data_IF_248944157342
#
_entry.id   IF_248944157342
#
_cell.length_a   1.000
_cell.length_b   1.000
_cell.length_c   1.000
_cell.angle_alpha   90.00
_cell.angle_beta   90.00
_cell.angle_gamma   90.00
#
_symmetry.space_group_name_H-M   'P 1'
#
loop_
_entity.id
_entity.type
_entity.pdbx_description
1 polymer ?
#
# COMPACT_ATOMS: atom_id res chain seq x y z
N UNK A 1 -13.10 -7.25 19.79
CA UNK A 1 -12.50 -8.61 18.43
C UNK A 1 -11.47 -7.91 17.92
N UNK A 2 -10.19 -7.21 18.32
CA UNK A 2 -9.34 -6.20 17.42
C UNK A 2 -7.69 -6.99 17.92
N UNK A 3 -7.48 -8.19 17.96
CA UNK A 3 -6.07 -7.96 18.71
C UNK A 3 -5.12 -9.42 17.74
N UNK A 4 -5.99 -9.93 16.85
CA UNK A 4 -5.29 -11.30 15.90
C UNK A 4 -3.78 -10.66 14.82
N UNK A 5 -4.14 -9.09 14.24
CA UNK A 5 -3.08 -8.08 13.73
C UNK A 5 -2.50 -7.32 13.88
N UNK A 6 -1.57 -7.20 13.97
CA UNK A 6 -0.67 -5.50 13.87
C UNK A 6 -0.28 -5.54 12.79
N UNK A 7 -0.43 -3.25 12.63
CA UNK A 7 0.01 -2.68 11.58
C UNK A 7 1.13 -1.88 11.76
N UNK A 8 1.94 -2.16 11.52
CA UNK A 8 3.72 -1.47 12.46
C UNK A 8 4.43 -0.71 10.91
N UNK A 9 4.27 0.46 11.43
CA UNK A 9 4.26 1.49 10.14
C UNK A 9 5.89 1.75 10.34
N UNK A 10 6.83 1.54 9.01
CA UNK A 10 8.60 1.41 8.64
C UNK A 10 8.55 2.45 8.08
N UNK A 11 7.85 2.68 7.48
CA UNK A 11 8.16 3.90 6.02
C UNK A 11 9.57 4.71 6.67
N UNK A 12 10.92 4.70 5.52
CA UNK A 12 11.59 5.10 5.96
C UNK A 12 12.30 4.39 6.69
N UNK A 13 12.00 3.72 7.50
CA UNK A 13 13.13 3.12 8.67
C UNK A 13 13.32 1.40 8.35
N UNK A 14 13.40 1.25 6.88
CA UNK A 14 13.38 -0.50 6.81
C UNK A 14 14.66 -1.08 6.73
N UNK A 15 15.45 -1.57 7.93
CA UNK A 15 16.80 -2.26 8.07
C UNK A 15 16.61 -3.78 7.01
N UNK A 16 18.23 -3.91 7.08
CA UNK A 16 18.08 -5.37 6.41
C UNK A 16 17.43 -6.71 6.77
N UNK A 17 17.27 -6.50 8.11
CA UNK A 17 16.67 -7.95 8.70
C UNK A 17 15.45 -7.73 8.20
N UNK A 18 14.36 -6.56 8.69
CA UNK A 18 13.23 -6.38 8.12
C UNK A 18 12.97 -6.55 6.58
N UNK A 19 13.68 -5.76 5.22
CA UNK A 19 14.21 -6.61 4.16
C UNK A 19 14.22 -8.07 4.05
N UNK A 20 15.04 -8.68 4.60
CA UNK A 20 15.08 -10.22 4.37
C UNK A 20 13.47 -10.79 4.99
N UNK A 21 12.96 -10.57 5.49
CA UNK A 21 11.75 -11.16 6.08
C UNK A 21 10.60 -10.27 5.11
N UNK A 22 10.50 -9.68 4.81
CA UNK A 22 9.84 -9.23 3.40
C UNK A 22 9.56 -9.83 2.47
N UNK A 23 11.20 -10.13 1.78
CA UNK A 23 11.64 -10.67 0.74
C UNK A 23 11.60 -12.25 0.81
N UNK A 24 11.28 -13.17 2.12
CA UNK A 24 11.30 -14.43 2.24
C UNK A 24 9.66 -14.87 2.34
N UNK A 25 8.88 -13.60 2.80
CA UNK A 25 8.10 -13.35 2.96
C UNK A 25 7.02 -13.31 1.12
N UNK A 26 7.26 -11.98 0.66
CA UNK A 26 6.91 -12.47 -0.77
C UNK A 26 7.28 -13.32 -1.64
N UNK A 27 8.84 -14.28 -1.58
CA UNK A 27 9.05 -15.19 -2.20
C UNK A 27 8.30 -16.60 -1.98
N UNK A 28 7.59 -16.90 -0.41
CA UNK A 28 7.10 -18.14 -0.50
C UNK A 28 5.69 -17.78 -0.68
N UNK A 29 5.04 -16.64 -1.03
CA UNK A 29 3.53 -16.16 -1.45
C UNK A 29 3.94 -16.52 -2.92
N UNK A 30 4.70 -16.47 -3.79
CA UNK A 30 5.11 -15.93 -5.45
C UNK A 30 4.28 -14.55 -5.55
N UNK A 31 4.62 -13.61 -4.41
CA UNK A 31 3.93 -12.38 -4.66
C UNK A 31 4.57 -11.75 -5.66
N UNK A 32 5.61 -11.48 -6.13
CA UNK A 32 6.74 -10.86 -6.82
C UNK A 32 7.54 -11.85 -7.92
N UNK A 33 7.43 -11.97 -9.25
CA UNK A 33 7.51 -13.03 -10.01
C UNK A 33 9.39 -12.81 -9.85
N UNK A 34 10.00 -11.87 -10.04
CA UNK A 34 11.41 -11.39 -10.22
C UNK A 34 12.16 -11.15 -9.14
N UNK A 35 12.91 -11.85 -8.59
CA UNK A 35 13.99 -11.81 -7.15
C UNK A 35 14.27 -10.67 -6.78
N UNK A 36 14.92 -10.09 -7.90
CA UNK A 36 15.75 -8.93 -7.94
C UNK A 36 14.57 -7.48 -7.86
N UNK A 37 13.39 -7.43 -8.80
CA UNK A 37 12.44 -6.70 -7.88
C UNK A 37 12.23 -7.10 -6.91
N UNK A 38 12.15 -8.18 -6.40
CA UNK A 38 10.97 -8.14 -5.32
C UNK A 38 12.29 -7.67 -4.12
N UNK A 39 13.50 -7.43 -4.41
CA UNK A 39 14.88 -7.30 -3.41
C UNK A 39 14.37 -5.54 -3.47
N UNK A 40 14.45 -5.25 -4.28
CA UNK A 40 14.44 -3.34 -4.44
C UNK A 40 13.15 -3.48 -3.71
N UNK A 41 11.83 -3.83 -4.16
CA UNK A 41 10.72 -3.07 -3.56
C UNK A 41 10.40 -3.20 -2.05
N UNK A 42 11.18 -4.48 -1.00
CA UNK A 42 11.61 -3.90 -0.18
C UNK A 42 11.63 -2.65 0.74
N UNK A 43 12.86 -2.30 0.02
CA UNK A 43 12.79 -0.22 0.67
C UNK A 43 11.70 0.42 0.66
N UNK A 44 10.33 0.20 -0.57
CA UNK A 44 9.37 0.81 -0.61
C UNK A 44 7.91 0.02 0.45
N UNK A 45 8.63 -0.55 1.41
CA UNK A 45 7.77 -1.08 2.31
C UNK A 45 7.25 -0.19 3.36
N UNK A 46 5.55 0.64 3.66
CA UNK A 46 5.39 1.23 4.41
C UNK A 46 4.63 1.20 5.52
N UNK A 47 4.28 -0.15 5.38
CA UNK A 47 3.22 -0.61 7.02
C UNK A 47 3.67 -2.02 6.63
N UNK A 48 3.74 -3.15 7.69
CA UNK A 48 4.04 -4.34 7.77
C UNK A 48 2.94 -5.04 8.74
N UNK A 49 2.02 -5.91 8.15
CA UNK A 49 1.32 -6.74 9.04
C UNK A 49 2.18 -7.93 9.53
N UNK A 50 1.51 -8.16 10.77
CA UNK A 50 2.24 -9.03 11.63
C UNK A 50 0.84 -9.86 11.97
N UNK A 51 0.79 -11.11 12.24
CA UNK A 51 -0.37 -11.99 12.98
C UNK A 51 -0.06 -12.05 14.64
N UNK A 52 -0.69 -12.97 15.28
CA UNK A 52 -0.81 -13.00 16.60
C UNK A 52 0.71 -13.85 17.02
N UNK A 53 1.39 -14.28 16.53
CA UNK A 53 2.87 -15.13 16.39
C UNK A 53 3.82 -14.01 16.14
N UNK A 54 3.58 -12.95 15.37
CA UNK A 54 4.63 -12.29 14.72
C UNK A 54 5.04 -12.40 13.49
N UNK A 55 4.55 -13.50 12.40
CA UNK A 55 5.01 -13.52 11.79
C UNK A 55 4.43 -12.20 10.49
N UNK A 56 5.07 -11.98 9.50
CA UNK A 56 4.91 -11.33 8.41
C UNK A 56 3.65 -11.83 7.48
N UNK A 57 2.53 -11.47 7.44
CA UNK A 57 1.18 -11.92 6.69
C UNK A 57 0.76 -11.29 5.43
N UNK A 58 1.52 -9.13 5.86
CA UNK A 58 1.57 -8.63 4.67
C UNK A 58 1.81 -7.54 4.84
N UNK A 59 1.87 -6.72 3.45
CA UNK A 59 2.83 -5.43 3.56
C UNK A 59 1.74 -4.11 2.88
N UNK A 60 2.14 -2.82 2.73
CA UNK A 60 1.69 -2.26 1.93
C UNK A 60 2.89 -1.83 1.48
N UNK A 61 3.18 -1.06 0.34
CA UNK A 61 4.22 -0.29 -0.27
C UNK A 61 3.74 0.85 -0.98
N UNK A 62 4.64 1.91 -1.17
CA UNK A 62 4.96 2.60 -1.81
C UNK A 62 6.29 3.30 -2.72
N UNK A 63 5.63 3.82 -3.60
CA UNK A 63 7.09 4.55 -4.45
C UNK A 63 6.73 5.72 -4.86
N UNK A 64 7.42 6.39 -5.25
CA UNK A 64 7.07 8.00 -5.69
C UNK A 64 7.18 8.08 -6.97
N UNK A 65 6.34 8.79 -8.39
CA UNK A 65 6.63 8.63 -9.65
C UNK A 65 5.48 10.17 -9.34
N UNK A 66 5.67 10.30 -11.31
CA UNK A 66 4.64 11.53 -11.26
C UNK A 66 3.01 11.19 -11.60
N UNK A 67 2.54 11.69 -11.78
CA UNK A 67 0.81 11.09 -11.54
C UNK A 67 0.43 12.51 -12.28
N UNK A 68 -0.51 12.78 -13.19
CA UNK A 68 -1.63 13.50 -14.32
C UNK A 68 -1.10 14.84 -13.96
N UNK A 69 -0.71 15.91 -14.82
CA UNK A 69 -0.10 17.21 -14.26
C UNK A 69 1.51 17.29 -13.85
N UNK A 70 2.10 16.42 -13.62
CA UNK A 70 3.57 15.78 -13.49
C UNK A 70 3.64 16.17 -12.51
N UNK A 71 3.14 16.37 -11.55
CA UNK A 71 3.34 16.19 -9.89
C UNK A 71 3.42 14.82 -9.06
N UNK A 72 4.56 14.66 -8.51
CA UNK A 72 4.74 13.87 -7.49
C UNK A 72 3.35 13.03 -6.52
N UNK A 73 3.35 11.95 -6.41
CA UNK A 73 2.64 10.98 -5.98
C UNK A 73 3.29 9.37 -5.40
N UNK A 74 2.13 9.37 -4.30
CA UNK A 74 2.49 8.19 -3.87
C UNK A 74 2.18 6.69 -4.54
N UNK A 75 2.42 6.04 -5.20
CA UNK A 75 1.77 5.00 -5.72
C UNK A 75 1.79 3.75 -4.52
N UNK A 76 0.52 3.59 -4.63
CA UNK A 76 0.23 2.24 -3.74
C UNK A 76 -0.39 1.10 -3.81
N UNK A 77 0.74 0.01 -3.36
CA UNK A 77 0.22 -1.71 -3.39
C UNK A 77 0.50 -1.75 -2.17
N UNK A 78 -0.57 -3.00 -2.28
CA UNK A 78 -0.69 -3.32 -0.92
C UNK A 78 -0.57 -5.90 -1.17
N UNK A 79 -0.20 -5.99 -0.60
CA UNK A 79 -0.36 -8.06 -0.51
C UNK A 79 -0.41 -8.12 0.69
N UNK A 80 -1.40 -8.99 1.08
CA UNK A 80 -1.91 -10.05 1.98
C UNK A 80 -1.81 -11.43 1.68
N UNK A 81 -1.60 -12.32 2.34
CA UNK A 81 -1.30 -14.19 1.87
C UNK A 81 -2.64 -14.42 2.27
N UNK A 82 -3.09 -15.33 0.94
CA UNK A 82 -4.37 -16.05 1.26
C UNK A 82 -5.04 -16.21 2.66
N UNK A 83 -4.62 -16.59 3.40
CA UNK A 83 -5.04 -17.16 4.47
C UNK A 83 -5.01 -16.44 5.62
N UNK A 84 -4.60 -15.06 5.59
CA UNK A 84 -5.53 -13.91 6.28
C UNK A 84 -5.63 -12.75 6.18
N UNK A 85 -6.54 -13.02 4.75
CA UNK A 85 -6.95 -11.79 3.74
C UNK A 85 -8.52 -12.00 4.70
N UNK A 86 -8.59 -11.24 6.25
CA UNK A 86 -9.82 -11.31 6.92
C UNK A 86 -10.99 -10.12 6.59
N UNK A 87 -11.68 -9.98 7.27
CA UNK A 87 -12.77 -8.79 6.56
C UNK A 87 -11.80 -7.38 7.37
N UNK A 88 -11.77 -6.57 6.15
CA UNK A 88 -11.21 -4.93 6.22
C UNK A 88 -9.65 -5.19 6.73
N UNK A 89 -8.80 -5.83 6.39
CA UNK A 89 -7.29 -5.75 6.68
C UNK A 89 -6.96 -5.18 5.83
N UNK A 90 -7.60 -5.56 4.38
CA UNK A 90 -6.86 -4.47 3.45
C UNK A 90 -7.40 -2.88 3.29
N UNK A 91 -8.45 -2.61 3.66
CA UNK A 91 -8.99 -1.40 4.08
C UNK A 91 -8.24 -0.72 5.49
N UNK A 92 -8.15 -1.42 6.50
CA UNK A 92 -7.16 -0.37 7.67
C UNK A 92 -5.42 -0.36 6.97
N UNK A 93 -5.20 -1.11 6.19
CA UNK A 93 -3.75 -1.16 5.68
C UNK A 93 -4.08 0.09 4.59
N UNK A 94 -4.32 0.53 4.14
CA UNK A 94 -4.65 1.71 3.06
C UNK A 94 -4.81 2.72 3.83
N UNK A 95 -5.93 2.67 5.07
CA UNK A 95 -6.11 3.95 5.46
C UNK A 95 -5.20 4.50 6.46
N UNK A 96 -4.33 3.58 7.12
CA UNK A 96 -2.74 3.62 7.86
C UNK A 96 -1.32 4.21 7.18
N UNK A 97 -1.96 3.58 5.82
CA UNK A 97 -0.51 3.95 4.94
C UNK A 97 -1.15 5.40 4.56
N UNK A 98 -1.82 5.63 4.46
CA UNK A 98 -2.50 7.05 3.79
C UNK A 98 -2.33 7.91 5.18
N UNK A 99 -2.70 8.04 6.52
CA UNK A 99 -2.43 8.75 7.52
C UNK A 99 -0.94 8.88 8.27
N UNK A 100 -0.18 7.51 7.87
CA UNK A 100 1.31 7.55 7.87
C UNK A 100 2.40 8.78 7.16
N UNK A 101 1.79 8.77 5.53
CA UNK A 101 2.25 9.44 4.59
C UNK A 101 2.11 11.11 4.54
N UNK A 102 0.81 11.14 4.94
CA UNK A 102 0.41 12.53 4.95
C UNK A 102 0.79 13.47 6.36
N UNK A 103 0.71 12.26 7.34
CA UNK A 103 1.42 13.54 8.70
C UNK A 103 2.65 13.32 8.75
N UNK A 104 3.44 13.08 7.40
CA UNK A 104 5.11 13.11 7.66
C UNK A 104 5.10 14.65 7.48
N UNK A 105 6.13 15.30 7.80
CA UNK A 105 7.13 16.27 8.11
C UNK A 105 7.87 16.19 6.95
N UNK A 106 7.59 16.65 5.77
CA UNK A 106 8.76 16.61 4.59
C UNK A 106 8.55 17.87 3.72
N UNK A 107 9.21 18.68 3.38
CA UNK A 107 8.92 19.70 2.34
C UNK A 107 8.69 19.16 0.57
N UNK A 108 9.62 18.06 0.47
CA UNK A 108 9.51 17.46 -0.64
C UNK A 108 8.55 16.16 -0.73
N UNK A 109 7.33 16.12 0.43
CA UNK A 109 6.35 15.32 0.09
C UNK A 109 5.46 15.18 -0.82
N UNK A 110 5.17 14.02 -1.36
CA UNK A 110 4.45 13.93 -2.72
C UNK A 110 3.06 14.43 -2.61
N UNK A 111 2.18 14.92 -3.62
CA UNK A 111 0.78 15.45 -3.09
C UNK A 111 -0.62 14.80 -2.93
N UNK A 112 -0.29 13.36 -2.71
CA UNK A 112 -0.95 12.30 -2.30
C UNK A 112 -0.40 11.23 -2.29
N UNK A 113 -2.09 10.21 -2.58
CA UNK A 113 -1.57 8.93 -3.21
C UNK A 113 -2.30 8.34 -4.39
N UNK A 114 -1.57 7.49 -5.06
CA UNK A 114 -2.52 7.17 -6.41
C UNK A 114 -2.57 5.54 -6.06
N UNK A 115 -3.61 4.69 -6.51
CA UNK A 115 -3.75 3.10 -6.26
C UNK A 115 -4.30 2.96 -7.90
N UNK A 116 -3.24 2.24 -8.69
CA UNK A 116 -3.76 1.49 -9.59
C UNK A 116 -4.05 0.17 -9.49
N UNK A 117 -5.68 -0.10 -9.59
CA UNK A 117 -6.32 -1.31 -9.07
C UNK A 117 -5.58 -2.67 -10.21
N UNK A 118 -4.48 -2.96 -10.23
CA UNK A 118 -3.64 -4.22 -11.09
C UNK A 118 -4.76 -5.40 -10.72
N UNK A 119 -5.70 -5.58 -9.52
CA UNK A 119 -6.82 -6.89 -9.60
C UNK A 119 -8.24 -6.44 -10.20
N UNK A 120 -8.30 -6.40 -10.98
CA UNK A 120 -9.91 -6.71 -11.28
C UNK A 120 -10.59 -6.95 -9.96
N UNK A 121 -10.77 -6.90 -8.74
CA UNK A 121 -11.02 -7.36 -7.77
C UNK A 121 -11.56 -5.93 -7.20
N UNK A 122 -10.39 -5.44 -7.13
CA UNK A 122 -10.67 -4.21 -6.82
C UNK A 122 -11.88 -3.29 -7.34
N UNK A 123 -12.07 -3.41 -8.59
CA UNK A 123 -13.15 -2.59 -9.28
C UNK A 123 -14.86 -3.39 -8.87
N UNK A 124 -14.48 -4.36 -8.01
CA UNK A 124 -16.04 -4.94 -7.78
C UNK A 124 -16.73 -3.52 -6.18
N UNK A 125 -17.74 -3.57 -6.69
CA UNK A 125 -19.21 -2.63 -5.69
C UNK A 125 -18.37 -2.12 -4.44
N UNK A 126 -18.07 -3.14 -3.52
CA UNK A 126 -17.94 -3.07 -2.10
C UNK A 126 -16.50 -2.40 -2.29
N UNK A 127 -15.46 -2.86 -3.03
CA UNK A 127 -13.49 -1.82 -2.98
C UNK A 127 -14.09 -0.54 -3.53
N UNK A 128 -14.86 -0.53 -4.13
CA UNK A 128 -15.32 1.31 -4.96
C UNK A 128 -15.99 1.74 -3.89
N UNK A 129 -17.39 1.81 -3.12
CA UNK A 129 -17.38 2.29 -2.67
C UNK A 129 -17.03 2.59 -1.03
N UNK A 130 -16.27 1.59 -0.51
CA UNK A 130 -14.78 2.15 0.33
C UNK A 130 -13.95 3.30 0.24
N UNK A 131 -13.11 3.16 -1.32
CA UNK A 131 -12.60 4.10 -1.87
C UNK A 131 -12.93 5.68 -1.70
N UNK A 132 -14.11 5.23 -2.27
CA UNK A 132 -15.03 6.61 -2.36
C UNK A 132 -15.80 7.25 -0.66
N UNK A 133 -15.96 6.23 0.14
CA UNK A 133 -16.47 6.75 1.05
C UNK A 133 -14.53 7.07 2.07
N UNK A 134 -13.51 6.76 1.38
CA UNK A 134 -12.38 7.20 2.25
C UNK A 134 -11.95 8.44 1.30
N UNK A 135 -12.98 8.55 0.39
CA UNK A 135 -12.45 10.20 -0.36
C UNK A 135 -11.14 9.92 -1.89
N UNK A 136 -11.14 8.78 -2.27
CA UNK A 136 -10.46 8.61 -2.84
C UNK A 136 -11.11 8.98 -4.56
N UNK A 137 -10.83 9.86 -5.48
CA UNK A 137 -11.46 9.91 -6.65
C UNK A 137 -10.94 9.12 -7.60
N UNK A 138 -12.05 8.78 -8.28
CA UNK A 138 -11.95 7.55 -9.67
C UNK A 138 -11.18 8.77 -10.75
N UNK A 139 -10.06 8.29 -11.25
CA UNK A 139 -9.87 9.23 -12.28
C UNK A 139 -9.78 8.29 -14.02
N UNK A 140 -10.52 7.12 -13.48
CA UNK A 140 -10.38 6.57 -14.92
C UNK A 140 -9.85 5.18 -15.42
N UNK A 141 -8.96 4.85 -16.60
CA UNK A 141 -8.51 3.28 -16.96
C UNK A 141 -7.05 3.54 -16.96
N UNK A 142 -6.03 3.05 -17.12
CA UNK A 142 -5.27 2.52 -17.35
C UNK A 142 -5.34 2.43 -19.12
N UNK A 143 -4.17 2.56 -20.18
CA UNK A 143 -4.81 1.37 -21.31
C UNK A 143 -4.93 0.23 -21.12
N UNK A 144 -4.01 -0.47 -20.02
CA UNK A 144 -4.59 -1.82 -19.75
C UNK A 144 -5.39 -2.09 -18.85
N UNK A 145 -6.07 -1.20 -18.40
CA UNK A 145 -7.75 -1.64 -18.38
C UNK A 145 -7.61 -1.85 -16.68
N UNK A 146 -6.94 -0.86 -15.73
CA UNK A 146 -6.72 -0.72 -14.52
C UNK A 146 -7.79 0.31 -13.94
N UNK A 147 -8.21 0.26 -12.94
CA UNK A 147 -8.82 1.68 -12.26
C UNK A 147 -8.03 2.24 -11.75
N UNK A 148 -8.05 3.42 -11.67
CA UNK A 148 -7.22 4.59 -11.21
C UNK A 148 -7.40 5.47 -10.23
N UNK A 149 -7.13 5.40 -9.00
CA UNK A 149 -7.70 6.36 -8.05
C UNK A 149 -7.08 7.42 -7.37
N UNK A 150 -7.61 7.96 -7.28
CA UNK A 150 -6.74 9.53 -6.21
C UNK A 150 -6.90 10.00 -5.09
N UNK A 151 -6.29 10.08 -4.02
CA UNK A 151 -6.45 11.08 -2.87
C UNK A 151 -5.23 12.06 -2.73
N UNK A 152 -5.95 13.64 -2.53
CA UNK A 152 -4.59 14.30 -2.53
C UNK A 152 -4.49 14.82 -0.85
N UNK A 153 -3.56 14.87 -0.42
CA UNK A 153 -3.55 15.06 1.06
C UNK A 153 -4.28 16.60 1.43
N UNK A 154 -4.02 16.69 2.65
CA UNK A 154 -4.96 18.23 2.85
C UNK A 154 -3.67 18.82 2.75
N UNK A 155 -3.82 20.13 2.48
CA UNK A 155 -2.68 21.56 2.76
C UNK A 155 -2.36 21.54 4.09
N UNK A 156 -0.69 21.22 4.41
CA UNK A 156 -0.37 22.14 5.44
C UNK A 156 -0.73 23.23 6.37
N UNK A 157 -1.54 23.02 7.00
CA UNK A 157 -2.04 24.43 7.97
C UNK A 157 -1.24 25.08 8.42
#
# INVERSE_FOLDING_TARGET
MHDFYSLNPVFGHVDERLRKEVFEFWKSNQAIGDPDEAWRRTNQVAIVIRNAVGDVVGVSTVYVALHTGGLPYYFYRSFVRPADRVYKLAHRTLLETRELLETLTDPHKPKGLVIVAENKKLMRKGMRRFLEGSQFVFEGWTATGEGVWKYDFAPLA
#
